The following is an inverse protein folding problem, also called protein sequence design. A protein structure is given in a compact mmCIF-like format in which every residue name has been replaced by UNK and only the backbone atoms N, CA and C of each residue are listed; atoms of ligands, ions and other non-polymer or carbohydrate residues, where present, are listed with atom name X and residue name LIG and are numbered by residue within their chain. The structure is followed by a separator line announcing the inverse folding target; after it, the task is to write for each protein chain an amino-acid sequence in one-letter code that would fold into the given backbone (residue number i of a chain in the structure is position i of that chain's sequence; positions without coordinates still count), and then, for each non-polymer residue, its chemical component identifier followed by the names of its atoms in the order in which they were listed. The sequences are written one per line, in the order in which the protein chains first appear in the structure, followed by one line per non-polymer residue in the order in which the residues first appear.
data_IF_232973165721
#
_entry.id   IF_232973165721
#
_cell.length_a   1.000
_cell.length_b   1.000
_cell.length_c   1.000
_cell.angle_alpha   90.00
_cell.angle_beta   90.00
_cell.angle_gamma   90.00
#
_symmetry.space_group_name_H-M   'P 1'
#
loop_
_entity.id
_entity.type
_entity.pdbx_description
1 polymer ?
#
# COMPACT_ATOMS: atom_id res chain seq x y z
N UNK A 1 20.66 -9.00 -18.47
CA UNK A 1 20.01 -9.95 -17.97
C UNK A 1 18.42 -9.96 -17.76
N UNK A 2 17.59 -10.20 -18.20
CA UNK A 2 16.06 -10.23 -18.06
C UNK A 2 15.89 -9.67 -16.84
N UNK A 3 15.22 -8.98 -16.03
CA UNK A 3 14.81 -9.18 -15.24
C UNK A 3 13.80 -9.64 -14.87
N UNK A 4 13.29 -10.95 -14.65
CA UNK A 4 12.05 -11.61 -14.20
C UNK A 4 11.39 -10.64 -13.13
N UNK A 5 10.15 -9.94 -13.70
CA UNK A 5 9.27 -9.82 -12.37
C UNK A 5 8.82 -10.29 -11.61
N UNK A 6 8.62 -9.98 -10.49
CA UNK A 6 8.24 -10.42 -9.49
C UNK A 6 7.25 -11.12 -9.04
N UNK A 7 6.94 -12.67 -8.91
CA UNK A 7 5.66 -12.66 -8.87
C UNK A 7 4.31 -12.20 -8.12
N UNK A 8 4.64 -10.98 -7.76
CA UNK A 8 3.91 -10.07 -6.70
C UNK A 8 3.05 -9.03 -7.94
N UNK A 9 3.93 -8.40 -9.32
CA UNK A 9 3.57 -7.55 -10.40
C UNK A 9 2.87 -8.64 -11.67
N UNK A 10 2.16 -8.25 -12.15
CA UNK A 10 1.24 -8.38 -13.62
C UNK A 10 1.09 -7.02 -14.29
N UNK A 11 1.55 -7.31 -15.42
CA UNK A 11 1.18 -6.03 -16.66
C UNK A 11 -0.09 -5.84 -16.98
N UNK A 12 -0.22 -4.89 -17.29
CA UNK A 12 -1.64 -4.73 -18.20
C UNK A 12 -2.33 -5.51 -19.00
N UNK A 13 -1.30 -6.07 -19.69
CA UNK A 13 -1.29 -6.88 -20.82
C UNK A 13 -1.95 -8.55 -19.98
N UNK A 14 -1.33 -8.87 -19.14
CA UNK A 14 -1.60 -10.27 -18.64
C UNK A 14 -2.89 -9.89 -17.71
N UNK A 15 -3.22 -8.65 -17.50
CA UNK A 15 -5.00 -8.26 -16.56
C UNK A 15 -5.69 -8.39 -18.20
N UNK A 16 -5.42 -8.37 -19.29
CA UNK A 16 -6.12 -7.76 -20.15
C UNK A 16 -6.56 -9.47 -20.49
N UNK A 17 -5.51 -10.49 -20.44
CA UNK A 17 -5.68 -11.87 -21.17
C UNK A 17 -6.41 -13.03 -19.68
N UNK A 18 -6.08 -12.42 -18.53
CA UNK A 18 -6.86 -12.99 -17.32
C UNK A 18 -7.89 -12.62 -16.65
N UNK A 19 -8.58 -11.44 -16.89
CA UNK A 19 -9.26 -10.56 -15.83
C UNK A 19 -10.69 -11.79 -15.70
N UNK A 20 -10.82 -12.54 -16.51
CA UNK A 20 -12.58 -13.23 -16.41
C UNK A 20 -12.09 -14.80 -16.16
N UNK A 21 -10.77 -14.74 -15.97
CA UNK A 21 -10.34 -16.60 -15.56
C UNK A 21 -10.85 -17.05 -13.94
N UNK A 22 -11.26 -17.83 -13.90
CA UNK A 22 -12.52 -19.07 -13.28
C UNK A 22 -11.53 -18.36 -11.53
N UNK A 23 -9.97 -18.43 -11.67
CA UNK A 23 -9.34 -18.47 -10.65
C UNK A 23 -9.01 -17.17 -10.07
N UNK A 24 -9.48 -16.05 -10.73
CA UNK A 24 -8.52 -14.37 -10.97
C UNK A 24 -9.50 -13.88 -10.28
N UNK A 25 -9.44 -12.70 -9.49
CA UNK A 25 -10.43 -11.98 -9.40
C UNK A 25 -9.53 -10.50 -9.43
N UNK A 26 -9.74 -9.68 -10.44
CA UNK A 26 -9.59 -7.98 -10.29
C UNK A 26 -10.33 -7.07 -9.38
N UNK A 27 -9.50 -6.45 -8.78
CA UNK A 27 -10.14 -5.82 -7.40
C UNK A 27 -9.47 -4.11 -7.95
N UNK A 28 -10.27 -3.13 -7.61
CA UNK A 28 -9.98 -1.72 -7.65
C UNK A 28 -10.31 -1.79 -6.42
N UNK A 29 -9.02 -0.28 -5.84
CA UNK A 29 -8.97 0.00 -4.42
C UNK A 29 -9.16 0.98 -4.35
N UNK A 30 -9.56 2.37 -4.06
CA UNK A 30 -9.98 3.71 -3.95
C UNK A 30 -11.13 3.85 -2.96
N UNK A 31 -10.53 5.46 -2.49
CA UNK A 31 -11.40 6.10 -1.76
C UNK A 31 -12.29 6.48 -2.03
N UNK A 32 -12.14 7.40 -3.44
CA UNK A 32 -13.90 7.76 -4.10
C UNK A 32 -13.75 6.62 -5.32
N UNK A 33 -14.78 5.84 -5.12
CA UNK A 33 -14.84 4.83 -5.67
C UNK A 33 -15.84 5.26 -7.35
N UNK A 34 -16.09 6.56 -7.47
CA UNK A 34 -16.65 7.34 -8.72
C UNK A 34 -16.48 6.80 -9.70
N UNK A 35 -14.97 6.73 -10.76
CA UNK A 35 -14.28 6.48 -11.53
C UNK A 35 -14.50 5.42 -11.61
N UNK A 36 -14.69 4.36 -10.51
CA UNK A 36 -15.20 2.79 -10.65
C UNK A 36 -16.73 2.24 -11.48
N UNK A 37 -17.70 3.76 -10.86
CA UNK A 37 -19.26 3.14 -10.97
C UNK A 37 -19.13 3.70 -12.79
N UNK A 38 -18.32 4.73 -13.18
CA UNK A 38 -18.16 5.18 -14.56
C UNK A 38 -17.37 4.25 -15.40
N UNK A 39 -16.71 3.55 -14.66
CA UNK A 39 -15.79 2.31 -15.82
C UNK A 39 -14.82 2.31 -15.18
N UNK A 40 -14.90 0.67 -15.16
CA UNK A 40 -13.44 -0.62 -14.83
C UNK A 40 -13.09 -1.56 -15.70
N UNK A 41 -12.01 -2.08 -15.12
CA UNK A 41 -11.81 -3.21 -15.74
C UNK A 41 -12.95 -4.39 -15.90
N UNK A 42 -13.34 -4.93 -16.90
CA UNK A 42 -14.23 -6.13 -17.35
C UNK A 42 -14.07 -6.99 -16.13
N UNK A 43 -15.02 -7.25 -15.32
CA UNK A 43 -15.27 -8.46 -14.23
C UNK A 43 -14.84 -7.76 -13.04
N UNK A 44 -13.85 -6.78 -12.75
CA UNK A 44 -13.20 -6.09 -11.59
C UNK A 44 -14.57 -5.86 -10.67
N UNK A 45 -14.41 -6.21 -9.36
CA UNK A 45 -14.88 -5.79 -8.28
C UNK A 45 -14.41 -4.38 -7.56
N UNK A 46 -14.88 -3.39 -7.41
CA UNK A 46 -14.75 -2.22 -6.22
C UNK A 46 -14.54 -2.57 -4.76
N UNK A 47 -13.75 -2.04 -4.38
CA UNK A 47 -13.33 -2.07 -3.11
C UNK A 47 -12.78 -0.24 -2.42
N UNK A 48 -13.90 0.02 -1.54
CA UNK A 48 -13.76 1.58 -0.89
C UNK A 48 -12.68 1.13 0.24
N UNK A 49 -11.47 2.10 0.23
CA UNK A 49 -10.31 1.72 1.26
C UNK A 49 -11.28 2.08 2.50
N UNK A 50 -11.66 3.39 2.84
CA UNK A 50 -12.13 3.78 4.02
C UNK A 50 -13.34 3.07 4.85
N UNK A 51 -14.36 2.28 4.31
CA UNK A 51 -15.23 2.02 4.25
C UNK A 51 -15.35 0.33 4.38
N UNK A 52 -14.77 -0.59 3.70
CA UNK A 52 -14.26 -1.83 3.50
C UNK A 52 -12.85 -2.32 4.16
N UNK A 53 -11.92 -1.52 4.03
CA UNK A 53 -10.31 -1.73 4.24
C UNK A 53 -10.02 -0.98 5.96
N UNK A 54 -10.57 -0.37 6.18
CA UNK A 54 -10.34 0.22 7.64
C UNK A 54 -10.93 0.12 8.71
N UNK A 55 -11.06 -0.14 10.10
CA UNK A 55 -11.80 0.11 11.29
C UNK A 55 -12.12 1.55 11.66
N UNK A 56 -13.34 1.63 11.27
CA UNK A 56 -13.50 3.47 11.51
C UNK A 56 -13.11 3.62 12.96
N UNK A 57 -14.26 2.77 13.32
CA UNK A 57 -14.41 3.11 15.08
C UNK A 57 -13.04 3.04 15.80
N UNK A 58 -12.22 2.09 15.85
CA UNK A 58 -11.03 1.95 16.91
C UNK A 58 -9.78 2.62 16.06
N UNK A 59 -9.66 2.54 14.72
CA UNK A 59 -9.09 3.31 13.42
C UNK A 59 -7.89 2.25 14.27
N UNK A 60 -8.19 0.85 12.88
CA UNK A 60 -7.41 -0.16 12.87
C UNK A 60 -7.66 -0.55 11.24
N UNK A 61 -6.98 -1.14 11.33
CA UNK A 61 -6.95 -2.27 9.86
C UNK A 61 -8.53 -3.11 9.96
N UNK A 62 -9.25 -3.22 8.26
CA UNK A 62 -10.03 -4.08 8.71
C UNK A 62 -10.38 -5.13 9.72
N UNK A 63 -11.46 -5.76 10.78
CA UNK A 63 -11.08 -6.80 11.48
C UNK A 63 -11.23 -8.30 10.23
N UNK A 64 -10.94 -9.14 10.85
CA UNK A 64 -10.78 -10.22 10.29
C UNK A 64 -12.08 -10.52 9.70
N UNK A 65 -13.04 -10.73 10.45
CA UNK A 65 -14.14 -11.62 10.31
C UNK A 65 -14.87 -10.16 9.17
N UNK A 66 -14.64 -9.08 8.76
CA UNK A 66 -15.10 -8.46 7.61
C UNK A 66 -14.72 -8.30 6.66
N UNK A 67 -13.17 -8.55 6.69
CA UNK A 67 -12.61 -9.10 5.56
C UNK A 67 -12.85 -10.53 4.93
N UNK A 68 -12.90 -11.41 5.91
CA UNK A 68 -13.65 -12.80 5.25
C UNK A 68 -15.07 -12.28 4.93
N UNK A 69 -15.73 -11.86 4.91
CA UNK A 69 -16.96 -11.10 4.43
C UNK A 69 -16.83 -10.85 3.06
N UNK A 70 -15.96 -9.75 2.84
CA UNK A 70 -15.73 -8.89 1.76
C UNK A 70 -14.94 -9.49 0.77
N UNK A 71 -14.05 -10.41 1.17
CA UNK A 71 -13.43 -11.57 0.32
C UNK A 71 -14.30 -12.15 -0.53
N UNK A 72 -15.34 -12.46 0.45
CA UNK A 72 -16.18 -13.87 0.21
C UNK A 72 -17.36 -13.15 -0.91
N UNK A 73 -17.84 -11.96 -0.13
CA UNK A 73 -18.57 -11.51 -1.46
C UNK A 73 -17.84 -11.04 -3.05
N UNK A 74 -16.88 -10.76 -2.65
CA UNK A 74 -16.28 -10.43 -3.61
C UNK A 74 -15.61 -11.92 -5.01
N UNK A 75 -16.32 -12.97 -4.53
CA UNK A 75 -16.12 -13.73 -4.71
C UNK A 75 -14.48 -14.80 -4.89
N UNK A 76 -14.06 -14.45 -3.58
CA UNK A 76 -12.52 -14.88 -3.25
C UNK A 76 -12.56 -15.95 -2.58
N UNK A 77 -11.75 -16.94 -2.90
CA UNK A 77 -11.86 -18.29 -2.02
C UNK A 77 -10.34 -18.14 -1.28
N UNK A 78 -9.29 -18.71 -0.83
CA UNK A 78 -8.08 -18.94 -0.21
C UNK A 78 -7.26 -19.51 -1.27
N UNK A 79 -7.65 -19.94 -2.94
CA UNK A 79 -7.14 -20.41 -3.75
C UNK A 79 -7.39 -19.07 -4.88
N UNK A 80 -8.32 -18.38 -5.07
CA UNK A 80 -7.71 -17.18 -6.03
C UNK A 80 -6.60 -16.00 -6.01
N UNK A 81 -6.21 -16.29 -7.40
CA UNK A 81 -5.61 -15.10 -7.12
C UNK A 81 -5.99 -13.54 -7.64
N UNK A 82 -5.83 -12.76 -6.78
CA UNK A 82 -6.68 -12.06 -6.35
C UNK A 82 -5.36 -10.74 -7.20
N UNK A 83 -5.91 -9.80 -8.11
CA UNK A 83 -5.26 -8.93 -8.63
C UNK A 83 -5.85 -7.15 -8.34
N UNK A 84 -4.66 -6.72 -7.70
CA UNK A 84 -5.09 -4.90 -7.32
C UNK A 84 -4.93 -4.04 -8.24
N UNK A 85 -5.28 -3.33 -8.02
CA UNK A 85 -4.95 -1.83 -8.86
C UNK A 85 -6.05 -0.50 -8.58
N UNK A 86 -5.58 0.33 -8.63
CA UNK A 86 -6.54 1.61 -8.15
C UNK A 86 -5.16 2.89 -8.88
N UNK A 87 -6.28 4.07 -8.85
CA UNK A 87 -5.49 5.53 -8.60
C UNK A 87 -4.03 5.92 -7.73
N UNK A 88 -4.24 6.87 -7.94
CA UNK A 88 -2.78 7.35 -7.08
C UNK A 88 -1.66 6.53 -7.08
N UNK A 89 -1.13 5.89 -8.43
CA UNK A 89 -0.02 4.82 -8.76
C UNK A 89 -0.38 3.82 -7.59
N UNK A 90 -1.72 3.10 -7.40
CA UNK A 90 -2.01 2.15 -6.58
C UNK A 90 -1.41 2.33 -5.33
N UNK A 91 -1.38 3.21 -4.42
CA UNK A 91 -1.00 3.54 -3.13
C UNK A 91 -2.16 2.62 -2.41
N UNK A 92 -3.41 2.59 -2.50
CA UNK A 92 -4.72 1.88 -2.36
C UNK A 92 -4.71 0.39 -2.18
N UNK A 93 -4.22 0.05 -3.48
CA UNK A 93 -4.01 -0.95 -3.79
C UNK A 93 -2.57 -1.78 -2.76
N UNK A 94 -1.75 -1.26 -2.78
CA UNK A 94 -1.01 -1.37 -2.01
C UNK A 94 -0.96 -1.94 -0.36
N UNK A 95 -1.58 -0.86 -0.08
CA UNK A 95 -2.70 -0.83 1.46
C UNK A 95 -3.47 -2.04 1.11
N UNK A 96 -4.32 -2.63 0.61
CA UNK A 96 -5.02 -4.20 0.24
C UNK A 96 -3.86 -4.80 0.14
N UNK A 97 -3.32 -5.06 -0.76
CA UNK A 97 -2.45 -6.32 -0.37
C UNK A 97 -1.32 -6.10 0.68
N UNK A 98 -1.00 -5.32 1.22
CA UNK A 98 -0.42 -5.30 2.75
C UNK A 98 -1.50 -5.99 3.40
N UNK A 99 -2.74 -5.72 4.00
CA UNK A 99 -3.58 -6.41 4.67
C UNK A 99 -3.45 -8.20 4.12
N UNK A 100 -3.98 -8.03 3.06
CA UNK A 100 -4.08 -9.84 2.42
C UNK A 100 -3.08 -10.47 2.79
N UNK A 101 -1.93 -9.98 2.93
CA UNK A 101 -0.41 -10.23 3.49
C UNK A 101 -0.62 -10.61 4.69
N UNK A 102 -1.15 -9.71 5.41
CA UNK A 102 -0.99 -9.98 7.02
C UNK A 102 -2.19 -10.98 7.46
N UNK A 103 -2.63 -11.38 6.79
CA UNK A 103 -4.16 -12.11 6.63
C UNK A 103 -3.76 -13.68 6.23
N UNK A 104 -2.52 -13.82 5.40
CA UNK A 104 -2.30 -15.03 5.17
C UNK A 104 -2.83 -15.34 3.59
N UNK A 105 -3.43 -13.90 2.79
CA UNK A 105 -3.05 -14.83 1.67
C UNK A 105 -2.26 -15.02 0.25
N UNK A 106 -2.06 -16.01 -0.34
CA UNK A 106 -0.76 -16.36 -0.76
C UNK A 106 -0.69 -15.66 -2.31
N UNK A 107 -1.45 -15.83 -3.18
CA UNK A 107 -1.71 -15.23 -4.47
C UNK A 107 -2.62 -13.89 -4.25
N UNK A 108 -1.64 -12.87 -3.94
CA UNK A 108 -2.07 -10.90 -4.49
C UNK A 108 -1.28 -10.61 -5.50
N UNK A 109 -1.32 -9.81 -6.30
CA UNK A 109 -0.38 -8.78 -7.72
C UNK A 109 -0.83 -7.88 -7.34
N UNK A 110 -0.52 -6.47 -8.02
CA UNK A 110 -0.61 -5.30 -8.13
C UNK A 110 0.10 -5.29 -9.42
N UNK A 111 -1.37 -4.62 -10.61
CA UNK A 111 -1.16 -4.75 -11.71
C UNK A 111 -0.09 -3.07 -11.70
N UNK A 112 0.97 -3.44 -12.35
CA UNK A 112 2.05 -2.25 -12.74
C UNK A 112 0.77 -1.37 -13.25
N UNK A 113 1.28 -0.05 -12.71
CA UNK A 113 0.97 1.13 -13.62
C UNK A 113 -0.77 1.65 -13.26
N UNK A 114 -1.19 0.34 -12.78
CA UNK A 114 -2.78 0.93 -12.04
C UNK A 114 -3.65 1.35 -13.12
N UNK A 115 -4.87 2.26 -12.77
CA UNK A 115 -5.72 2.17 -13.34
C UNK A 115 -5.35 3.57 -14.49
N UNK A 116 -4.15 4.09 -14.31
CA UNK A 116 -3.73 5.42 -15.10
C UNK A 116 -3.24 4.71 -16.37
N UNK A 117 -2.24 3.55 -16.07
CA UNK A 117 -1.59 3.23 -17.44
C UNK A 117 -3.14 2.13 -18.29
N UNK A 118 -3.72 1.59 -17.27
CA UNK A 118 -4.89 0.81 -18.36
C UNK A 118 -5.39 1.86 -19.18
N UNK A 119 -6.14 3.21 -18.61
CA UNK A 119 -6.91 4.22 -19.08
C UNK A 119 -5.93 4.83 -21.02
N UNK A 120 -4.37 4.79 -20.00
CA UNK A 120 -3.36 5.40 -21.04
C UNK A 120 -3.35 4.90 -22.35
N UNK A 121 -3.33 3.59 -22.43
CA UNK A 121 -3.63 2.49 -23.03
C UNK A 121 -4.91 2.33 -23.80
N UNK A 122 -5.75 2.93 -23.72
CA UNK A 122 -7.13 2.86 -24.49
C UNK A 122 -7.50 1.43 -24.37
N UNK A 123 -6.98 0.53 -23.17
CA UNK A 123 -8.13 -0.52 -23.10
C UNK A 123 -9.48 -0.36 -22.54
N UNK A 124 -10.47 -1.69 -22.93
CA UNK A 124 -11.59 -1.85 -22.71
C UNK A 124 -12.03 -1.48 -21.02
N UNK A 125 -12.98 -0.61 -21.09
CA UNK A 125 -13.51 -0.57 -19.52
C UNK A 125 -15.52 -0.61 -20.38
N UNK A 126 -15.81 -1.49 -18.40
CA UNK A 126 -16.97 -1.67 -18.36
C UNK A 126 -17.62 -1.19 -17.26
N UNK A 127 -18.82 -0.58 -17.39
CA UNK A 127 -19.95 -0.54 -16.00
C UNK A 127 -20.98 -1.68 -15.89
N UNK A 128 -20.29 -2.65 -16.12
CA UNK A 128 -21.64 -3.74 -15.99
C UNK A 128 -20.59 -4.36 -14.35
N UNK A 129 -21.64 -4.77 -13.53
CA UNK A 129 -21.44 -5.77 -12.17
C UNK A 129 -20.57 -6.84 -12.52
N UNK A 130 -19.54 -7.12 -11.41
CA UNK A 130 -18.90 -8.54 -11.67
C UNK A 130 -20.04 -9.27 -11.32
N UNK A 131 -20.44 -10.30 -12.28
CA UNK A 131 -20.94 -11.58 -11.80
C UNK A 131 -20.39 -12.14 -11.04
N UNK A 132 -19.85 -11.62 -9.66
CA UNK A 132 -19.20 -12.53 -8.05
C UNK A 132 -20.04 -12.91 -7.55
N UNK A 133 -20.26 -14.77 -7.84
CA UNK A 133 -20.43 -15.60 -6.83
C UNK A 133 -19.44 -15.55 -5.92
N UNK A 134 -20.51 -15.77 -4.67
CA UNK A 134 -20.24 -15.43 -3.30
C UNK A 134 -19.18 -17.16 -3.00
N UNK A 135 -18.11 -17.27 -2.24
CA UNK A 135 -17.52 -17.95 -2.02
C UNK A 135 -17.00 -17.36 -0.48
N UNK A 136 -16.75 -19.40 0.43
CA UNK A 136 -16.03 -19.09 1.78
C UNK A 136 -14.94 -19.12 1.61
N UNK A 137 -14.68 -17.75 2.39
CA UNK A 137 -13.04 -17.42 2.27
C UNK A 137 -12.20 -17.17 3.96
N UNK A 138 -11.27 -18.03 4.16
CA UNK A 138 -11.07 -18.00 5.79
C UNK A 138 -9.67 -17.43 5.95
N UNK A 139 -9.65 -16.79 6.73
CA UNK A 139 -8.02 -15.84 6.72
C UNK A 139 -7.40 -16.88 7.66
N UNK A 140 -5.84 -16.46 7.69
CA UNK A 140 -4.95 -17.19 8.38
C UNK A 140 -4.66 -16.06 9.61
N UNK A 141 -4.02 -16.81 10.77
CA UNK A 141 -3.67 -15.88 12.05
C UNK A 141 -2.72 -14.49 11.78
N UNK A 142 -3.41 -13.55 12.02
CA UNK A 142 -2.38 -11.98 11.59
C UNK A 142 -1.25 -12.03 11.57
N UNK A 143 -0.36 -11.93 10.74
CA UNK A 143 1.26 -11.81 11.02
C UNK A 143 1.70 -9.98 11.27
N UNK A 144 1.89 -10.39 12.63
CA UNK A 144 1.96 -8.77 13.36
C UNK A 144 3.19 -8.63 12.56
N UNK A 145 4.11 -9.14 12.04
CA UNK A 145 5.70 -8.93 11.71
C UNK A 145 5.58 -7.99 10.77
N UNK A 146 4.39 -7.82 9.67
CA UNK A 146 4.41 -6.88 8.85
C UNK A 146 4.12 -5.64 9.12
N UNK A 147 3.66 -5.59 10.67
CA UNK A 147 3.14 -4.35 10.79
C UNK A 147 4.40 -3.44 11.93
N UNK A 148 4.50 -2.20 11.74
CA UNK A 148 4.84 -1.95 13.43
C UNK A 148 4.15 -0.82 14.11
N UNK A 149 4.19 -1.20 15.29
CA UNK A 149 3.68 -0.40 16.31
C UNK A 149 4.00 0.67 17.52
N UNK A 150 3.76 1.97 17.52
CA UNK A 150 3.95 2.62 18.19
C UNK A 150 5.15 2.48 19.28
N UNK A 151 5.00 1.34 20.42
CA UNK A 151 6.13 0.94 21.56
C UNK A 151 7.80 0.66 20.89
N UNK A 152 7.16 0.17 19.13
CA UNK A 152 8.06 -0.55 18.70
C UNK A 152 8.95 0.39 17.90
N UNK A 153 8.54 1.79 17.35
CA UNK A 153 9.15 2.40 16.54
C UNK A 153 9.44 3.46 17.47
N UNK A 154 8.95 4.03 18.85
CA UNK A 154 9.55 4.15 20.03
C UNK A 154 11.25 3.49 20.62
N UNK A 155 11.25 2.29 20.62
CA UNK A 155 12.16 1.44 20.51
C UNK A 155 13.37 1.89 19.47
N UNK A 156 12.47 1.44 18.45
CA UNK A 156 13.42 1.77 17.20
C UNK A 156 14.55 3.61 17.09
N UNK A 157 13.73 4.68 17.28
CA UNK A 157 14.02 5.62 17.67
C UNK A 157 15.26 5.43 18.88
N UNK A 158 14.91 5.33 19.93
CA UNK A 158 16.05 5.25 20.97
C UNK A 158 17.15 4.58 20.94
N UNK A 159 17.43 3.48 20.05
CA UNK A 159 18.13 2.18 19.88
C UNK A 159 19.11 2.94 18.71
N UNK A 160 18.41 3.75 17.86
CA UNK A 160 19.18 3.62 16.28
C UNK A 160 19.18 2.39 15.58
N UNK A 161 19.00 1.31 16.38
CA UNK A 161 18.87 -0.13 15.19
C UNK A 161 18.36 -0.54 13.93
N UNK A 162 16.89 0.49 13.49
CA UNK A 162 16.21 0.58 12.41
C UNK A 162 16.50 1.83 11.61
N UNK A 163 16.07 1.76 10.34
CA UNK A 163 16.17 2.65 9.64
C UNK A 163 14.70 3.33 9.47
N UNK A 164 14.41 4.40 9.45
CA UNK A 164 12.93 5.27 9.27
C UNK A 164 12.42 6.15 7.98
N UNK A 165 11.50 5.43 7.43
CA UNK A 165 11.63 6.14 6.00
C UNK A 165 10.34 7.02 5.80
N UNK A 166 10.11 8.06 5.93
CA UNK A 166 9.18 8.98 6.26
C UNK A 166 9.07 9.16 4.39
N UNK A 167 7.62 8.82 3.99
CA UNK A 167 7.41 8.76 2.51
C UNK A 167 6.85 9.83 2.18
N UNK A 168 6.39 11.27 2.99
CA UNK A 168 5.60 12.31 3.27
C UNK A 168 6.53 12.96 1.78
N UNK A 169 5.38 14.06 1.11
CA UNK A 169 6.18 15.14 0.78
C UNK A 169 7.71 15.78 1.59
N UNK A 170 8.26 16.54 0.94
CA UNK A 170 9.33 17.16 1.41
C UNK A 170 8.43 18.43 2.45
N UNK A 171 7.50 19.19 2.31
CA UNK A 171 7.12 19.94 2.87
C UNK A 171 6.30 19.87 4.40
N UNK A 172 5.39 18.09 4.26
CA UNK A 172 5.03 17.71 5.31
C UNK A 172 6.72 17.10 6.46
N UNK A 173 7.57 16.64 5.73
CA UNK A 173 8.67 16.48 6.70
C UNK A 173 9.50 17.50 7.16
N UNK A 174 9.58 18.18 6.42
CA UNK A 174 10.35 19.66 7.18
C UNK A 174 9.28 21.03 8.32
N UNK A 175 8.20 20.09 8.31
CA UNK A 175 7.15 20.32 8.91
C UNK A 175 6.31 21.97 8.83
N UNK A 176 6.67 21.84 7.15
CA UNK A 176 6.19 23.46 6.60
C UNK A 176 4.57 23.36 6.24
N UNK A 177 4.33 22.16 6.54
CA UNK A 177 2.56 21.64 6.14
C UNK A 177 2.59 20.49 7.09
N UNK A 178 1.12 20.71 7.83
CA UNK A 178 0.82 19.50 8.78
C UNK A 178 0.03 18.62 7.57
N UNK A 179 -0.34 18.86 6.79
CA UNK A 179 -0.86 17.52 5.95
C UNK A 179 -1.21 18.44 4.65
N UNK A 180 -1.55 17.59 3.13
CA UNK A 180 -1.98 18.06 2.17
C UNK A 180 -3.37 19.32 2.50
N UNK A 181 -3.78 20.15 1.85
CA UNK A 181 -4.92 20.63 1.86
C UNK A 181 -5.97 19.52 1.23
N UNK A 182 -6.98 19.89 2.25
CA UNK A 182 -8.49 19.45 2.24
C UNK A 182 -8.54 17.71 3.10
N UNK A 183 -7.27 17.53 3.58
CA UNK A 183 -7.58 16.24 4.05
C UNK A 183 -8.03 16.31 5.42
N UNK A 184 -9.45 15.49 6.10
CA UNK A 184 -9.19 15.92 7.36
C UNK A 184 -8.70 15.57 8.72
N UNK A 185 -7.74 14.29 8.66
CA UNK A 185 -6.58 14.03 9.25
C UNK A 185 -5.47 14.70 9.39
N UNK A 186 -5.13 15.67 10.75
CA UNK A 186 -4.31 16.37 10.70
C UNK A 186 -3.42 15.72 12.16
N UNK A 187 -2.15 16.72 12.45
CA UNK A 187 -1.83 16.59 13.70
C UNK A 187 -1.47 17.74 14.08
N UNK A 188 -1.00 17.85 15.57
CA UNK A 188 -0.58 19.14 16.12
C UNK A 188 0.78 19.65 15.88
N UNK A 189 1.52 18.53 14.97
CA UNK A 189 2.82 19.11 14.94
C UNK A 189 3.45 18.79 13.77
N UNK A 190 4.39 19.68 13.16
CA UNK A 190 4.97 19.41 12.12
C UNK A 190 6.27 19.08 12.34
N UNK A 191 6.84 18.44 11.17
CA UNK A 191 7.94 17.75 11.00
C UNK A 191 8.21 16.36 11.16
N UNK A 192 9.04 15.84 11.31
CA UNK A 192 9.51 14.14 11.49
C UNK A 192 10.03 13.54 12.58
N UNK A 193 9.75 12.11 12.31
CA UNK A 193 10.54 11.43 13.55
C UNK A 193 11.84 11.02 13.69
N UNK A 194 12.59 11.42 14.53
CA UNK A 194 14.10 11.86 14.36
C UNK A 194 14.62 10.34 14.14
N UNK A 195 15.78 10.97 13.19
CA UNK A 195 16.59 10.40 12.56
C UNK A 195 16.03 9.33 11.45
N UNK A 196 14.43 9.97 11.18
CA UNK A 196 14.16 9.57 9.70
C UNK A 196 14.34 10.28 8.21
N UNK A 197 14.68 9.30 7.24
CA UNK A 197 14.69 9.59 6.10
C UNK A 197 13.55 10.19 5.06
N UNK A 198 13.90 11.02 4.48
CA UNK A 198 12.72 11.51 3.72
C UNK A 198 13.20 11.04 2.23
N UNK A 199 12.62 9.95 1.81
CA UNK A 199 12.14 9.36 0.57
C UNK A 199 10.48 9.62 0.39
N UNK A 200 10.29 10.11 -0.53
CA UNK A 200 8.93 10.68 -1.34
C UNK A 200 8.29 9.48 -1.53
N UNK A 201 7.29 9.27 -1.62
CA UNK A 201 6.64 7.66 -2.09
C UNK A 201 6.35 7.93 -3.34
N UNK A 202 6.08 8.98 -4.04
CA UNK A 202 6.01 9.06 -5.30
C UNK A 202 7.18 8.61 -6.03
N UNK A 203 8.18 8.86 -5.80
CA UNK A 203 9.49 8.67 -6.36
C UNK A 203 9.86 7.05 -6.85
N UNK A 204 8.94 6.26 -5.90
CA UNK A 204 9.29 4.98 -6.90
C UNK A 204 8.22 4.41 -8.16
N UNK A 205 7.76 5.54 -8.95
CA UNK A 205 6.75 5.31 -9.43
C UNK A 205 7.56 6.25 -10.83
N UNK A 206 7.11 5.87 -12.69
CA UNK A 206 7.49 6.42 -13.08
C UNK A 206 6.41 7.25 -13.68
N UNK A 207 6.03 8.53 -14.66
CA UNK A 207 5.25 8.77 -14.87
C UNK A 207 3.94 8.24 -15.31
N UNK A 208 4.28 7.26 -15.65
CA UNK A 208 2.87 6.73 -16.19
C UNK A 208 2.46 5.69 -15.01
N UNK A 209 2.95 5.60 -14.27
CA UNK A 209 1.98 5.05 -12.52
C UNK A 209 2.86 3.62 -12.45
N UNK A 210 3.83 3.19 -13.82
CA UNK A 210 4.19 1.61 -13.52
C UNK A 210 5.89 2.26 -12.08
N UNK A 211 6.29 1.25 -11.24
CA UNK A 211 6.92 0.97 -10.85
C UNK A 211 8.62 1.27 -11.81
N UNK A 212 9.57 2.01 -11.32
CA UNK A 212 10.71 2.11 -11.64
C UNK A 212 11.49 0.89 -11.40
N UNK A 213 12.71 0.22 -12.10
CA UNK A 213 13.54 -0.61 -12.55
C UNK A 213 13.84 -0.95 -11.00
N UNK A 214 14.36 -1.95 -10.58
CA UNK A 214 14.70 -2.51 -9.26
C UNK A 214 15.84 -1.61 -9.60
N UNK A 215 17.16 -1.41 -10.08
CA UNK A 215 17.87 -0.75 -10.25
C UNK A 215 17.79 0.43 -9.91
N UNK A 216 17.29 1.36 -9.99
CA UNK A 216 16.78 2.81 -9.81
C UNK A 216 16.44 2.55 -9.05
N UNK A 217 15.16 1.53 -8.26
CA UNK A 217 14.84 1.30 -6.80
C UNK A 217 16.08 1.46 -5.96
N UNK A 218 16.61 0.53 -6.62
CA UNK A 218 17.90 -0.03 -5.43
C UNK A 218 18.55 1.15 -5.29
N UNK A 219 19.72 1.78 -6.45
CA UNK A 219 20.38 3.08 -6.25
C UNK A 219 19.76 4.52 -5.32
N UNK A 220 18.20 4.62 -5.39
CA UNK A 220 17.74 5.71 -4.90
C UNK A 220 17.70 5.38 -3.42
N UNK A 221 17.44 3.72 -2.99
CA UNK A 221 17.34 3.52 -1.36
C UNK A 221 18.70 3.71 -0.62
N UNK A 222 19.58 2.76 -1.87
CA UNK A 222 20.97 2.81 -1.27
C UNK A 222 21.58 4.48 -0.74
N UNK A 223 21.41 5.38 -1.75
CA UNK A 223 21.83 6.99 -1.62
C UNK A 223 21.19 7.59 -0.21
N UNK A 224 20.41 6.90 -0.10
CA UNK A 224 19.79 7.63 1.29
C UNK A 224 20.25 6.27 2.92
N UNK A 225 21.05 5.24 2.22
CA UNK A 225 21.43 4.64 3.05
C UNK A 225 20.45 3.28 3.95
N UNK A 226 19.50 2.78 2.75
CA UNK A 226 18.66 2.21 2.92
C UNK A 226 19.35 0.84 1.88
N UNK A 227 19.72 -0.29 2.59
CA UNK A 227 20.03 -1.21 1.84
C UNK A 227 19.02 -2.58 2.06
N UNK A 228 18.56 -2.40 2.97
CA UNK A 228 17.74 -3.91 3.70
C UNK A 228 18.54 -4.33 4.58
N UNK A 229 19.84 -4.46 4.87
CA UNK A 229 20.77 -4.83 6.02
C UNK A 229 20.24 -4.85 7.50
N UNK A 230 19.89 -2.82 7.59
CA UNK A 230 18.89 -3.28 9.07
C UNK A 230 17.52 -3.19 8.81
N UNK A 231 16.54 -3.45 9.47
CA UNK A 231 15.28 -3.50 10.10
C UNK A 231 14.53 -1.90 9.54
N UNK A 232 13.62 -1.93 8.15
CA UNK A 232 13.56 -1.04 8.32
C UNK A 232 11.99 -0.56 8.20
N UNK A 233 11.38 0.52 8.60
CA UNK A 233 10.12 0.71 8.95
C UNK A 233 9.74 1.84 8.47
N UNK A 234 8.76 1.98 7.29
CA UNK A 234 8.28 2.89 6.55
C UNK A 234 7.13 3.66 7.09
N UNK A 235 6.47 4.75 7.02
CA UNK A 235 5.70 5.54 7.56
C UNK A 235 5.49 6.80 6.88
N UNK A 236 3.95 7.03 6.92
CA UNK A 236 3.81 8.28 5.90
C UNK A 236 2.67 9.30 6.88
N UNK A 237 1.71 10.04 6.62
CA UNK A 237 0.51 10.61 7.62
C UNK A 237 -0.54 9.33 8.14
N UNK A 238 -1.30 8.06 7.54
CA UNK A 238 -1.82 7.61 8.24
C UNK A 238 -1.76 6.02 7.59
N UNK A 239 -0.17 5.54 6.89
CA UNK A 239 0.02 4.17 6.59
C UNK A 239 -0.17 3.99 5.13
N UNK A 240 -1.15 4.32 4.17
CA UNK A 240 -1.82 3.73 3.05
C UNK A 240 -0.85 4.49 1.76
N UNK A 241 0.32 5.79 1.83
CA UNK A 241 0.87 6.07 1.02
C UNK A 241 2.72 5.09 1.79
N UNK A 242 2.95 4.79 2.91
CA UNK A 242 3.79 4.00 3.24
C UNK A 242 3.66 2.09 2.42
N UNK A 243 2.58 1.98 2.90
CA UNK A 243 2.20 0.52 2.13
C UNK A 243 2.81 0.48 0.66
N UNK A 244 2.62 1.13 -0.25
CA UNK A 244 3.03 1.40 -1.44
C UNK A 244 4.95 1.25 -1.20
N UNK A 245 5.37 1.78 -0.09
CA UNK A 245 6.94 1.61 -0.02
C UNK A 245 7.47 0.86 0.66
N UNK A 246 6.10 0.25 1.11
CA UNK A 246 6.60 -1.11 2.08
C UNK A 246 6.60 -2.38 0.86
N UNK A 247 5.54 -2.13 -0.32
CA UNK A 247 5.58 -3.23 -0.95
C UNK A 247 6.78 -3.28 -2.08
N UNK A 248 7.48 -1.90 -2.36
CA UNK A 248 9.00 -1.91 -3.16
C UNK A 248 9.72 -2.95 -2.48
N UNK A 249 10.03 -1.83 -1.30
CA UNK A 249 11.06 -2.55 -0.41
C UNK A 249 11.42 -4.19 -0.39
N UNK A 250 10.31 -4.60 0.37
CA UNK A 250 9.87 -5.74 0.75
C UNK A 250 9.98 -6.90 -0.49
N UNK A 251 8.84 -6.93 -1.67
CA UNK A 251 8.87 -7.45 -2.34
C UNK A 251 9.46 -6.67 -3.92
N UNK A 252 9.89 -5.89 -4.41
CA UNK A 252 10.52 -5.90 -5.83
C UNK A 252 12.30 -5.56 -5.19
N UNK A 253 12.45 -4.98 -3.66
CA UNK A 253 13.76 -5.16 -3.43
C UNK A 253 14.15 -5.80 -2.72
N UNK A 254 13.47 -6.74 -2.24
CA UNK A 254 13.55 -8.30 -1.50
C UNK A 254 14.44 -8.10 -0.33
N UNK A 255 13.74 -6.77 0.34
CA UNK A 255 14.36 -6.58 1.84
C UNK A 255 13.52 -7.51 2.88
N UNK A 256 14.44 -8.28 3.67
CA UNK A 256 13.48 -9.16 4.35
C UNK A 256 13.08 -8.73 5.76
N UNK A 257 13.63 -7.45 6.31
CA UNK A 257 12.75 -7.08 7.96
C UNK A 257 12.45 -5.45 7.42
N UNK A 258 11.02 -5.45 6.73
CA UNK A 258 10.62 -3.97 6.39
C UNK A 258 8.92 -3.99 7.43
N UNK A 259 8.41 -3.33 7.64
CA UNK A 259 7.88 -2.85 8.77
C UNK A 259 6.95 -1.87 7.94
N UNK A 260 5.72 -1.73 7.88
CA UNK A 260 4.44 -0.29 7.61
C UNK A 260 4.53 0.07 9.08
N UNK A 261 4.32 1.24 8.89
CA UNK A 261 4.28 1.86 10.43
C UNK A 261 2.65 2.83 9.90
N UNK A 262 1.19 2.13 10.28
CA UNK A 262 -0.03 2.35 9.95
C UNK A 262 -0.16 3.53 10.82
N UNK A 263 0.35 3.84 11.90
CA UNK A 263 0.03 4.75 12.72
C UNK A 263 0.73 6.28 12.44
N UNK A 264 1.56 5.53 11.84
CA UNK A 264 2.00 7.13 11.00
C UNK A 264 2.20 8.37 11.83
N UNK A 265 2.35 9.30 11.26
CA UNK A 265 2.18 11.00 11.93
C UNK A 265 1.56 11.35 12.77
N UNK A 266 0.32 10.94 11.99
CA UNK A 266 -0.87 11.08 12.82
C UNK A 266 -1.09 10.64 14.07
N UNK A 267 -0.31 9.26 14.25
CA UNK A 267 -0.07 8.99 16.05
C UNK A 267 1.36 9.24 16.82
N UNK A 268 2.08 9.98 15.78
CA UNK A 268 3.24 10.42 16.73
C UNK A 268 3.40 11.74 16.65
N UNK A 269 2.79 12.46 15.36
CA UNK A 269 2.50 14.14 15.61
C UNK A 269 1.79 14.26 16.84
N UNK A 270 1.02 13.80 17.30
CA UNK A 270 -0.38 13.95 18.47
C UNK A 270 0.16 13.16 19.62
N UNK A 271 1.44 12.65 19.80
CA UNK A 271 1.86 12.21 20.47
C UNK A 271 2.15 12.89 22.02
N UNK A 272 2.13 13.09 23.00
CA UNK A 272 2.25 13.85 24.01
C UNK A 272 4.02 13.28 24.88
N UNK A 273 4.52 14.40 24.31
CA UNK A 273 6.57 14.06 24.88
C UNK A 273 7.20 13.21 24.17
N UNK A 274 6.67 12.96 22.71
CA UNK A 274 7.49 12.14 21.37
C UNK A 274 8.40 13.62 20.78
N UNK A 275 9.62 13.19 20.86
CA UNK A 275 10.57 14.15 20.22
C UNK A 275 9.90 13.95 18.55
N UNK A 276 10.22 15.61 18.39
CA UNK A 276 9.83 15.90 16.80
C UNK A 276 11.77 16.04 15.81
N UNK A 277 11.97 15.99 14.79
CA UNK A 277 13.04 16.57 13.80
C UNK A 277 12.12 17.67 13.56
N UNK A 278 13.23 18.88 13.11
CA UNK A 278 12.99 19.65 11.64
C UNK A 278 14.10 19.80 11.31
N UNK A 279 14.32 20.13 9.84
CA UNK A 279 15.39 20.94 9.39
C UNK A 279 15.70 22.77 9.92
#
# INVERSE_FOLDING_TARGET
MTVTMPNVLVTTDWVAQHATDAGVRVVEVDVDTTAFDQGHIPGAVGWNWTTQLCDTLVRDIVPVNKLEELLGSSGIDNKTTIVLYGDNNNWFAAWAFWQLKIYGHEDVRIMDGGRKKWVAEGRDLSTDAAAAQKKTYKAKTADTSLRAFLPEVQTAVAAKKAALVDVRSPDEFTGKILAPPGLPETCQRGGHIPGAKSIPWGKNCNDDGTFKSFDELKAMYAAQGITGEAPVIAYCRIGERSSLTWFVMKHLLGFDNVKNYDGSWTEWGNLVGAAVEKP
#
